data_IF_019083842272
#
_entry.id   IF_019083842272
#
_cell.length_a   1.000
_cell.length_b   1.000
_cell.length_c   1.000
_cell.angle_alpha   90.00
_cell.angle_beta   90.00
_cell.angle_gamma   90.00
#
_symmetry.space_group_name_H-M   'P 1'
#
loop_
_entity.id
_entity.type
_entity.pdbx_description
1 polymer ?
#
# COMPACT_ATOMS: atom_id res chain seq x y z
N UNK A 1 11.66 27.76 13.52
CA UNK A 1 10.69 26.72 14.69
C UNK A 1 11.46 25.65 13.90
N UNK A 2 11.99 24.25 13.83
CA UNK A 2 12.24 23.08 13.87
C UNK A 2 11.85 22.60 13.09
N UNK A 3 12.05 21.35 12.10
CA UNK A 3 11.02 20.74 11.17
C UNK A 3 11.51 19.13 11.42
N UNK A 4 10.73 18.11 11.37
CA UNK A 4 10.85 16.79 11.59
C UNK A 4 11.44 16.73 9.97
N UNK A 5 12.24 15.73 9.76
CA UNK A 5 12.54 15.16 8.49
C UNK A 5 12.34 13.53 8.48
N UNK A 6 11.38 13.03 8.19
CA UNK A 6 11.23 11.62 8.21
C UNK A 6 11.89 11.00 6.62
N UNK A 7 12.89 9.99 6.58
CA UNK A 7 13.69 9.34 5.41
C UNK A 7 13.08 7.70 5.39
N UNK A 8 12.24 7.25 4.65
CA UNK A 8 11.63 6.10 4.59
C UNK A 8 12.54 5.31 3.03
N UNK A 9 13.62 4.37 3.32
CA UNK A 9 14.04 3.20 2.54
C UNK A 9 13.44 2.55 1.79
N UNK A 10 12.92 2.26 0.79
CA UNK A 10 11.91 0.96 0.26
C UNK A 10 12.20 0.54 -0.89
N UNK A 11 13.12 -0.69 -1.16
CA UNK A 11 13.76 -0.99 -1.93
C UNK A 11 14.65 0.23 -3.45
N UNK A 12 14.37 0.28 -4.37
CA UNK A 12 14.90 1.13 -5.31
C UNK A 12 14.35 2.70 -4.58
N UNK A 13 13.24 3.04 -4.16
CA UNK A 13 12.81 4.07 -3.62
C UNK A 13 13.13 4.26 -2.17
N UNK A 14 13.34 6.25 -2.19
CA UNK A 14 13.43 7.06 -0.76
C UNK A 14 12.41 8.15 -0.91
N UNK A 15 11.73 7.84 0.47
CA UNK A 15 10.57 8.69 0.53
C UNK A 15 10.91 9.29 1.40
N UNK A 16 11.18 10.76 1.45
CA UNK A 16 11.52 12.00 2.15
C UNK A 16 9.97 12.54 2.50
N UNK A 17 9.55 13.21 4.02
CA UNK A 17 8.62 13.81 4.47
C UNK A 17 9.29 14.71 5.03
N UNK A 18 8.91 16.32 5.09
CA UNK A 18 9.28 17.56 6.21
C UNK A 18 8.46 17.83 6.57
N UNK A 19 8.22 17.99 7.83
CA UNK A 19 6.65 18.55 8.50
C UNK A 19 7.38 19.29 9.69
N UNK A 20 6.98 21.02 10.06
CA UNK A 20 7.10 21.34 10.92
C UNK A 20 6.88 20.92 12.76
N UNK A 21 7.60 20.62 13.68
CA UNK A 21 7.09 20.21 15.28
C UNK A 21 7.05 21.56 15.78
N UNK A 22 6.04 21.81 16.56
CA UNK A 22 5.97 22.60 17.58
C UNK A 22 6.88 21.83 19.03
N UNK A 23 6.76 20.69 19.18
CA UNK A 23 6.71 19.77 19.98
C UNK A 23 8.93 19.53 20.52
N UNK A 24 9.46 19.50 19.61
CA UNK A 24 10.74 19.61 20.10
C UNK A 24 11.42 20.90 20.74
N UNK A 25 11.85 20.34 22.04
CA UNK A 25 12.99 21.38 22.84
C UNK A 25 11.57 22.09 23.52
N UNK A 26 10.64 22.24 23.68
CA UNK A 26 9.50 22.97 24.62
C UNK A 26 9.17 22.18 25.73
N UNK A 27 9.75 22.36 27.36
CA UNK A 27 8.79 21.83 28.69
C UNK A 27 8.01 22.89 28.52
N UNK A 28 6.85 21.89 29.18
CA UNK A 28 5.51 23.10 29.67
C UNK A 28 4.29 23.46 28.42
N UNK A 29 4.70 22.87 27.41
CA UNK A 29 3.39 23.46 26.17
C UNK A 29 1.77 22.88 26.94
N UNK A 30 1.29 24.07 27.73
CA UNK A 30 0.10 23.50 27.94
C UNK A 30 -0.83 23.04 26.32
N UNK A 31 -1.60 21.41 26.74
CA UNK A 31 -2.22 21.15 25.39
C UNK A 31 -2.91 21.76 24.77
N UNK A 32 -2.94 22.21 23.69
CA UNK A 32 -4.21 23.35 23.12
C UNK A 32 -5.09 22.40 22.92
N UNK A 33 -6.55 22.89 22.60
CA UNK A 33 -7.45 22.30 22.13
C UNK A 33 -7.49 21.32 20.92
N UNK A 34 -8.07 20.01 21.11
CA UNK A 34 -7.93 19.19 20.00
C UNK A 34 -9.20 19.50 19.21
N UNK A 35 -9.11 19.70 17.97
CA UNK A 35 -9.91 20.34 16.93
C UNK A 35 -10.04 18.71 16.52
N UNK A 36 -11.19 17.81 16.17
CA UNK A 36 -11.65 16.93 16.06
C UNK A 36 -11.72 17.30 14.53
N UNK A 37 -10.79 16.47 13.44
CA UNK A 37 -11.16 16.66 12.02
C UNK A 37 -12.50 16.22 11.66
N UNK A 38 -13.49 16.63 10.58
CA UNK A 38 -14.74 15.73 10.32
C UNK A 38 -14.27 13.98 9.72
N UNK A 39 -15.47 13.43 9.86
CA UNK A 39 -15.36 12.20 9.40
C UNK A 39 -14.88 11.55 8.10
N UNK A 40 -15.36 12.84 7.01
CA UNK A 40 -14.56 12.91 5.22
C UNK A 40 -13.16 13.08 6.16
N UNK A 41 -12.98 14.57 6.19
CA UNK A 41 -11.49 14.80 6.84
C UNK A 41 -10.55 13.90 7.58
N UNK A 42 -10.76 12.56 8.16
CA UNK A 42 -10.44 11.51 9.26
C UNK A 42 -10.74 10.34 8.11
N UNK A 43 -11.53 10.09 7.24
CA UNK A 43 -11.30 9.33 6.55
C UNK A 43 -10.26 9.60 4.58
N UNK A 44 -10.17 10.56 4.15
CA UNK A 44 -9.57 11.20 3.59
C UNK A 44 -7.79 10.90 4.28
N UNK A 45 -7.53 11.30 5.45
CA UNK A 45 -6.64 10.81 5.96
C UNK A 45 -5.89 9.67 6.56
N UNK A 46 -6.88 8.80 6.50
CA UNK A 46 -6.96 7.17 6.94
C UNK A 46 -6.23 6.40 5.48
N UNK A 47 -6.82 7.52 4.07
CA UNK A 47 -6.49 6.75 2.95
C UNK A 47 -5.50 6.78 2.90
N UNK A 48 -4.88 8.40 3.03
CA UNK A 48 -3.33 9.02 2.61
C UNK A 48 -2.42 8.41 3.13
N UNK A 49 -2.68 8.06 4.49
CA UNK A 49 -1.86 6.85 5.00
C UNK A 49 -1.91 5.17 4.72
N UNK A 50 -2.99 4.57 4.81
CA UNK A 50 -3.05 3.63 4.30
C UNK A 50 -2.47 3.25 2.88
N UNK A 51 -2.69 4.07 1.48
CA UNK A 51 -1.87 4.24 0.34
C UNK A 51 -0.43 4.29 0.84
N UNK A 52 0.30 5.41 1.50
CA UNK A 52 1.99 5.72 1.84
C UNK A 52 2.27 3.78 2.01
N UNK A 53 1.37 3.51 3.56
CA UNK A 53 1.78 1.91 4.13
C UNK A 53 1.89 1.27 3.20
N UNK A 54 0.96 1.20 2.64
CA UNK A 54 1.14 -0.22 0.90
C UNK A 54 2.10 0.39 0.20
N UNK A 55 2.19 1.20 -0.58
CA UNK A 55 3.73 1.83 -1.25
C UNK A 55 5.08 1.12 -0.68
N UNK A 56 4.95 1.76 0.55
CA UNK A 56 6.52 1.58 1.40
C UNK A 56 6.19 -0.06 1.56
N UNK A 57 5.07 -0.91 1.89
CA UNK A 57 5.60 -2.32 1.60
C UNK A 57 5.98 -3.12 0.12
N UNK A 58 5.56 -2.26 -0.45
CA UNK A 58 5.03 -2.92 -2.09
C UNK A 58 6.76 -2.74 -2.30
N UNK A 59 7.30 -1.02 -2.48
CA UNK A 59 8.37 -1.08 -2.87
C UNK A 59 9.88 -1.99 -2.08
N UNK A 60 9.38 -1.82 -1.02
CA UNK A 60 10.63 -2.96 0.34
C UNK A 60 10.42 -4.06 -0.12
N UNK A 61 9.51 -4.87 -1.00
CA UNK A 61 9.63 -6.26 -0.55
C UNK A 61 9.46 -7.22 -2.13
N UNK A 62 8.80 -5.92 -3.60
CA UNK A 62 8.69 -6.51 -4.81
C UNK A 62 9.71 -6.17 -5.32
N UNK A 63 9.64 -6.69 -6.74
CA UNK A 63 10.51 -6.05 -7.61
C UNK A 63 10.18 -6.29 -9.21
N UNK A 64 10.74 -5.61 -10.37
CA UNK A 64 9.90 -5.61 -11.31
C UNK A 64 10.39 -7.11 -11.81
N UNK A 65 9.12 -7.64 -12.57
CA UNK A 65 9.06 -9.21 -13.35
C UNK A 65 8.48 -10.26 -12.04
N UNK A 66 7.69 -9.80 -10.54
CA UNK A 66 7.01 -9.93 -9.91
C UNK A 66 5.89 -10.64 -10.34
N UNK A 67 4.73 -10.28 -9.89
CA UNK A 67 3.42 -10.55 -10.01
C UNK A 67 2.10 -9.97 -9.63
N UNK A 68 1.95 -9.03 -10.53
CA UNK A 68 0.24 -8.69 -9.52
C UNK A 68 -0.93 -9.93 -10.71
N UNK A 69 -1.44 -10.61 -9.84
CA UNK A 69 -2.04 -11.41 -10.19
C UNK A 69 -3.70 -11.31 -9.49
N UNK A 70 -4.64 -11.48 -10.65
CA UNK A 70 -6.03 -11.04 -10.04
C UNK A 70 -7.12 -12.63 -10.65
N UNK A 71 -7.32 -13.29 -9.33
CA UNK A 71 -8.26 -14.29 -9.57
C UNK A 71 -9.50 -13.95 -9.25
N UNK A 72 -10.21 -14.29 -10.34
CA UNK A 72 -12.23 -14.26 -10.74
C UNK A 72 -13.02 -14.94 -10.55
N UNK A 73 -14.06 -14.97 -9.94
CA UNK A 73 -14.90 -16.19 -9.95
C UNK A 73 -15.65 -15.79 -11.26
N UNK A 74 -15.95 -17.08 -11.81
CA UNK A 74 -16.84 -16.86 -12.89
C UNK A 74 -18.34 -17.04 -12.57
N UNK A 75 -18.57 -16.01 -13.47
CA UNK A 75 -20.55 -16.15 -13.20
C UNK A 75 -21.37 -16.93 -14.11
N UNK A 76 -22.04 -18.09 -13.93
CA UNK A 76 -22.88 -18.53 -14.64
C UNK A 76 -23.99 -17.98 -14.46
N UNK A 77 -25.32 -18.23 -15.49
CA UNK A 77 -26.05 -18.01 -15.42
C UNK A 77 -27.35 -19.26 -14.02
N UNK A 78 -27.79 -18.51 -13.29
CA UNK A 78 -28.62 -18.73 -12.47
C UNK A 78 -27.69 -19.50 -10.99
N UNK A 79 -26.70 -19.23 -11.53
CA UNK A 79 -25.77 -19.34 -10.05
C UNK A 79 -25.46 -18.34 -9.08
N UNK A 80 -25.70 -18.33 -8.05
CA UNK A 80 -25.33 -17.25 -6.74
C UNK A 80 -23.71 -16.98 -6.50
N UNK A 81 -23.69 -15.68 -6.81
CA UNK A 81 -22.00 -15.59 -6.69
C UNK A 81 -21.39 -15.96 -5.29
N UNK A 82 -20.28 -16.02 -5.35
CA UNK A 82 -19.19 -16.41 -4.24
C UNK A 82 -19.93 -15.77 -2.97
N UNK A 83 -19.77 -16.11 -1.76
CA UNK A 83 -20.35 -14.94 -0.32
C UNK A 83 -18.98 -15.05 0.25
N UNK A 84 -18.98 -13.48 1.16
CA UNK A 84 -17.77 -13.85 1.52
C UNK A 84 -16.67 -14.39 2.42
N UNK A 85 -17.27 -15.72 3.21
CA UNK A 85 -16.91 -16.56 3.32
C UNK A 85 -16.33 -17.83 2.51
N UNK A 86 -17.05 -17.97 1.66
CA UNK A 86 -16.71 -18.44 0.38
C UNK A 86 -15.32 -18.20 0.19
N UNK A 87 -15.13 -16.67 -0.63
CA UNK A 87 -13.83 -16.19 -0.81
C UNK A 87 -12.89 -15.94 -0.29
N UNK A 88 -13.13 -15.71 1.65
CA UNK A 88 -11.77 -16.04 2.21
C UNK A 88 -11.53 -17.58 2.60
N UNK A 89 -12.52 -18.64 2.25
CA UNK A 89 -11.92 -20.06 2.84
C UNK A 89 -10.61 -20.46 1.29
N UNK A 90 -11.61 -19.88 0.00
CA UNK A 90 -10.75 -19.99 -1.19
C UNK A 90 -9.60 -19.65 -1.23
N UNK A 91 -9.58 -18.18 -0.71
CA UNK A 91 -8.06 -17.40 -0.56
C UNK A 91 -6.98 -18.10 0.03
N UNK A 92 -7.55 -18.68 1.24
CA UNK A 92 -6.78 -19.34 2.51
C UNK A 92 -6.37 -20.77 1.81
N UNK A 93 -6.98 -21.31 1.01
CA UNK A 93 -6.15 -22.71 0.40
C UNK A 93 -5.43 -22.43 -0.29
N UNK A 94 -5.78 -21.26 -1.22
CA UNK A 94 -4.94 -20.59 -2.45
C UNK A 94 -3.44 -20.15 -1.56
N UNK A 95 -2.83 -19.60 -0.88
CA UNK A 95 -2.07 -19.07 0.13
C UNK A 95 -1.59 -20.15 0.75
N UNK A 96 -2.05 -20.66 0.65
CA UNK A 96 -1.62 -22.30 1.36
C UNK A 96 -0.93 -23.23 0.48
N UNK A 97 -1.51 -23.28 -1.25
CA UNK A 97 -0.92 -23.82 -1.59
C UNK A 97 0.42 -23.60 -2.30
N UNK A 98 0.53 -21.80 -2.60
CA UNK A 98 1.00 -21.19 -2.95
C UNK A 98 2.34 -21.36 -1.73
N UNK A 99 2.18 -21.53 -0.56
CA UNK A 99 3.34 -21.68 0.04
C UNK A 99 4.49 -23.00 -0.11
N UNK A 100 3.17 -23.83 -0.22
CA UNK A 100 3.66 -24.98 -0.77
C UNK A 100 5.01 -25.57 -1.95
N UNK A 101 4.28 -24.55 -3.05
CA UNK A 101 4.68 -24.90 -4.31
C UNK A 101 5.96 -23.88 -4.03
N UNK A 102 6.05 -22.39 -3.83
CA UNK A 102 6.70 -21.95 -3.41
C UNK A 102 8.27 -22.61 -2.33
N UNK A 103 7.67 -23.27 -1.64
CA UNK A 103 9.05 -24.24 -0.61
C UNK A 103 9.15 -24.96 -1.46
N UNK A 104 8.93 -25.85 -2.38
CA UNK A 104 9.46 -26.85 -3.40
C UNK A 104 11.03 -26.42 -4.12
N UNK A 105 10.60 -25.07 -5.08
CA UNK A 105 11.30 -24.43 -5.40
C UNK A 105 12.56 -23.30 -4.71
N UNK A 106 12.47 -23.51 -3.43
CA UNK A 106 13.50 -22.90 -2.01
C UNK A 106 13.42 -21.09 -2.46
N UNK A 107 11.95 -21.16 -2.81
CA UNK A 107 11.69 -19.99 -2.72
C UNK A 107 10.42 -19.59 -1.23
N UNK A 108 10.83 -18.16 -0.75
CA UNK A 108 10.09 -18.30 0.95
C UNK A 108 9.04 -17.01 -0.59
N UNK A 109 7.41 -17.26 0.00
CA UNK A 109 6.28 -16.84 -0.11
C UNK A 109 6.11 -15.38 0.21
N UNK A 110 6.02 -14.67 -0.45
CA UNK A 110 5.53 -12.98 -0.26
C UNK A 110 4.16 -12.57 -1.00
N UNK A 111 3.54 -12.17 0.08
CA UNK A 111 2.32 -11.89 -0.49
C UNK A 111 1.84 -10.36 0.03
N UNK A 112 0.77 -9.66 -0.68
CA UNK A 112 -0.45 -8.81 0.01
C UNK A 112 -1.17 -9.02 -0.92
N UNK A 113 -2.65 -9.16 -0.49
CA UNK A 113 -3.96 -9.48 -1.27
C UNK A 113 -4.74 -8.27 -0.32
N UNK A 114 -6.03 -8.24 -2.12
CA UNK A 114 -7.07 -6.79 -1.36
C UNK A 114 -8.29 -7.78 -2.04
N UNK A 115 -9.52 -8.25 -1.80
CA UNK A 115 -10.75 -8.48 -1.65
C UNK A 115 -11.35 -7.33 -2.56
N UNK A 116 -11.89 -7.40 -4.13
CA UNK A 116 -12.92 -6.90 -4.65
C UNK A 116 -14.28 -7.29 -4.65
N UNK A 117 -15.37 -6.45 -4.75
CA UNK A 117 -16.70 -6.57 -5.40
C UNK A 117 -16.40 -5.41 -6.59
N UNK A 118 -16.66 -5.95 -7.67
CA UNK A 118 -17.15 -4.89 -9.03
C UNK A 118 -18.23 -4.16 -8.91
N UNK A 119 -18.61 -3.39 -9.28
CA UNK A 119 -19.79 -2.45 -9.80
C UNK A 119 -21.31 -3.26 -10.08
N UNK A 120 -20.44 -4.79 -11.09
CA UNK A 120 -21.49 -5.33 -11.76
C UNK A 120 -21.66 -6.49 -10.48
N UNK A 121 -21.01 -6.61 -9.37
CA UNK A 121 -20.97 -8.04 -8.43
C UNK A 121 -20.31 -8.76 -8.90
N UNK A 122 -19.44 -8.67 -10.04
CA UNK A 122 -18.29 -9.73 -9.93
C UNK A 122 -16.96 -9.70 -8.73
N UNK A 123 -16.85 -10.85 -8.36
CA UNK A 123 -15.75 -11.25 -7.18
C UNK A 123 -14.86 -11.31 -7.90
N UNK A 124 -13.20 -10.52 -6.90
CA UNK A 124 -12.00 -10.50 -7.46
C UNK A 124 -11.38 -10.78 -6.09
N UNK A 125 -10.15 -11.33 -6.20
CA UNK A 125 -9.16 -11.37 -5.49
C UNK A 125 -7.27 -10.56 -6.33
N UNK A 126 -7.41 -9.26 -5.89
CA UNK A 126 -5.97 -8.49 -6.04
C UNK A 126 -5.33 -9.49 -5.37
N UNK A 127 -3.72 -9.97 -5.88
CA UNK A 127 -2.61 -10.12 -4.93
C UNK A 127 -0.91 -9.59 -6.00
N UNK A 128 -0.25 -9.19 -5.09
CA UNK A 128 1.08 -8.78 -5.67
C UNK A 128 1.36 -10.02 -4.51
N UNK A 129 2.75 -10.78 -5.59
CA UNK A 129 3.60 -11.99 -5.29
C UNK A 129 4.52 -11.59 -5.48
N UNK A 130 5.92 -12.41 -5.13
CA UNK A 130 7.01 -12.53 -5.81
C UNK A 130 7.14 -13.47 -7.13
N UNK A 131 8.23 -13.17 -7.48
CA UNK A 131 8.18 -14.34 -8.84
C UNK A 131 8.22 -15.67 -8.84
N UNK A 132 7.27 -16.46 -9.41
CA UNK A 132 6.99 -17.60 -9.62
C UNK A 132 5.93 -17.90 -11.05
N UNK A 133 6.59 -18.89 -11.82
CA UNK A 133 5.97 -19.19 -13.20
C UNK A 133 4.04 -19.41 -12.73
N UNK A 134 3.81 -18.90 -13.92
CA UNK A 134 2.35 -18.39 -13.38
C UNK A 134 1.81 -19.51 -13.59
N UNK A 135 1.83 -20.45 -14.47
CA UNK A 135 1.28 -22.00 -14.42
C UNK A 135 1.35 -22.83 -13.20
N UNK A 136 2.17 -22.45 -11.97
CA UNK A 136 2.21 -22.61 -10.68
C UNK A 136 1.28 -22.32 -9.98
N UNK A 137 1.10 -20.75 -10.40
CA UNK A 137 0.01 -20.02 -9.51
C UNK A 137 -1.24 -20.76 -9.96
N UNK A 138 -1.89 -20.59 -11.40
CA UNK A 138 -3.12 -21.00 -11.60
C UNK A 138 -3.08 -22.79 -11.15
N UNK A 139 -2.45 -23.52 -11.15
CA UNK A 139 -2.24 -24.89 -10.47
C UNK A 139 -3.03 -24.69 -9.11
N UNK A 140 -2.30 -23.55 -8.17
CA UNK A 140 -2.89 -23.37 -7.10
C UNK A 140 -3.86 -22.61 -6.96
N UNK A 141 -4.73 -22.59 -7.54
CA UNK A 141 -6.13 -21.65 -7.52
C UNK A 141 -7.03 -22.79 -8.16
N UNK A 142 -6.81 -23.42 -9.26
CA UNK A 142 -7.57 -24.67 -9.60
C UNK A 142 -7.49 -25.47 -8.21
N UNK A 143 -6.89 -25.63 -7.55
CA UNK A 143 -6.96 -26.46 -6.15
C UNK A 143 -8.06 -25.94 -5.15
N UNK A 144 -8.22 -23.85 -5.52
CA UNK A 144 -8.98 -23.67 -4.43
C UNK A 144 -10.23 -23.14 -4.99
N UNK A 145 -10.50 -22.85 -6.28
CA UNK A 145 -11.86 -22.98 -7.41
C UNK A 145 -11.65 -24.14 -8.12
N UNK A 146 -12.97 -25.00 -7.45
CA UNK A 146 -13.41 -25.84 -8.77
C UNK A 146 -13.68 -25.86 -10.35
N UNK A 147 -14.00 -24.58 -9.96
CA UNK A 147 -14.72 -24.18 -11.62
C UNK A 147 -13.26 -23.89 -12.24
N UNK A 148 -12.40 -23.89 -11.68
CA UNK A 148 -10.99 -23.27 -12.35
C UNK A 148 -10.81 -22.36 -13.90
N UNK A 149 -11.00 -21.34 -13.14
CA UNK A 149 -11.37 -19.60 -13.94
C UNK A 149 -9.46 -19.41 -13.97
N UNK A 150 -9.87 -18.68 -15.42
CA UNK A 150 -8.12 -18.63 -15.79
C UNK A 150 -7.71 -17.22 -14.64
N UNK A 151 -6.76 -17.22 -14.12
CA UNK A 151 -5.95 -16.34 -13.94
C UNK A 151 -5.54 -15.35 -14.63
N UNK A 152 -5.59 -13.82 -14.06
CA UNK A 152 -4.87 -12.54 -14.80
C UNK A 152 -3.51 -12.20 -14.12
N UNK A 153 -2.29 -12.14 -15.11
CA UNK A 153 -0.95 -12.12 -14.29
C UNK A 153 -0.50 -10.66 -14.91
N UNK A 154 -0.06 -9.78 -14.34
CA UNK A 154 0.96 -8.50 -14.93
C UNK A 154 2.16 -8.37 -14.04
N UNK A 155 3.21 -8.36 -14.89
CA UNK A 155 4.46 -7.90 -14.30
C UNK A 155 4.83 -7.08 -13.82
N UNK A 156 5.14 -6.75 -12.61
CA UNK A 156 5.97 -5.26 -12.26
C UNK A 156 6.58 -5.34 -13.28
N UNK A 157 6.98 -3.30 -13.31
CA UNK A 157 7.37 -2.94 -14.22
C UNK A 157 8.85 -2.94 -13.13
N UNK A 158 10.01 -2.28 -13.67
CA UNK A 158 11.49 -2.28 -13.27
C UNK A 158 11.24 -1.35 -12.13
N UNK A 159 10.40 -0.29 -12.40
CA UNK A 159 10.88 1.20 -11.58
C UNK A 159 10.77 1.13 -10.64
N UNK A 160 10.40 0.16 -9.76
CA UNK A 160 10.57 -0.26 -8.16
C UNK A 160 9.29 0.47 -7.77
N UNK A 161 8.38 1.82 -8.15
CA UNK A 161 8.08 2.80 -7.49
C UNK A 161 6.56 2.24 -7.98
N UNK A 162 5.70 0.95 -7.25
CA UNK A 162 4.55 1.05 -7.13
C UNK A 162 3.09 2.20 -6.89
N UNK A 163 3.52 2.83 -6.63
CA UNK A 163 3.03 3.62 -6.23
C UNK A 163 1.31 4.14 -6.50
N UNK A 164 1.16 3.64 -8.34
CA UNK A 164 -0.04 3.72 -8.83
C UNK A 164 -0.61 2.30 -8.52
N UNK A 165 -0.03 1.74 -8.23
CA UNK A 165 -0.95 -0.11 -8.10
C UNK A 165 -0.93 0.13 -6.53
N UNK A 166 -0.02 0.35 -5.51
CA UNK A 166 -1.12 0.99 -4.16
C UNK A 166 -1.93 1.57 -4.00
N UNK A 167 -2.10 3.12 -5.08
CA UNK A 167 -3.35 3.51 -4.91
C UNK A 167 -4.74 2.83 -5.65
N UNK A 168 -4.13 2.12 -6.75
CA UNK A 168 -5.54 1.20 -7.65
C UNK A 168 -6.04 -0.11 -5.82
N UNK A 169 -4.96 -0.94 -5.90
CA UNK A 169 -5.58 -1.38 -4.51
C UNK A 169 -6.42 -0.94 -3.61
N UNK A 170 -6.08 0.41 -2.91
CA UNK A 170 -6.29 0.84 -2.15
C UNK A 170 -8.19 1.68 -2.62
N UNK A 171 -8.06 1.43 -3.47
CA UNK A 171 -9.08 2.11 -4.19
C UNK A 171 -10.92 1.60 -4.07
N UNK A 172 -9.96 0.45 -4.10
CA UNK A 172 -11.21 -1.17 -4.15
C UNK A 172 -11.21 -1.08 -2.45
N UNK A 173 -10.70 -1.39 -1.65
CA UNK A 173 -10.51 -1.72 -0.23
C UNK A 173 -11.35 -0.31 0.44
N UNK A 174 -11.64 1.11 -0.09
CA UNK A 174 -12.17 2.32 0.49
C UNK A 174 -13.51 2.15 -0.38
N UNK A 175 -13.82 2.00 -1.44
CA UNK A 175 -15.64 1.38 -2.08
C UNK A 175 -15.77 0.71 -1.19
N UNK A 176 -15.60 -0.68 -1.02
CA UNK A 176 -16.23 -1.84 -0.13
C UNK A 176 -16.62 -1.28 1.63
N UNK A 177 -16.04 -0.14 2.50
CA UNK A 177 -15.84 -0.31 3.77
C UNK A 177 -17.14 0.89 4.09
N UNK A 178 -17.89 1.01 2.75
CA UNK A 178 -18.97 2.20 3.37
C UNK A 178 -20.61 1.43 4.30
N UNK A 179 -20.62 0.04 4.55
CA UNK A 179 -21.62 -0.38 5.27
C UNK A 179 -21.07 -0.93 6.37
N UNK A 180 -22.10 -0.84 7.49
CA UNK A 180 -21.44 -0.77 8.82
C UNK A 180 -21.25 -2.56 9.11
N UNK A 181 -21.62 -3.20 7.93
CA UNK A 181 -21.65 -4.83 8.23
C UNK A 181 -20.93 -5.47 7.04
N UNK A 182 -20.46 -3.80 6.00
CA UNK A 182 -19.96 -4.74 4.54
C UNK A 182 -18.74 -4.64 4.23
N UNK A 183 -17.54 -4.64 5.07
CA UNK A 183 -16.14 -4.55 4.48
C UNK A 183 -15.78 -6.05 4.43
N UNK A 184 -15.41 -6.55 3.39
CA UNK A 184 -14.86 -8.03 2.87
C UNK A 184 -14.31 -8.20 3.44
N UNK A 185 -13.29 -7.74 4.62
CA UNK A 185 -12.00 -7.64 4.87
C UNK A 185 -12.03 -6.72 6.20
N UNK A 186 -11.64 -7.34 7.30
CA UNK A 186 -11.30 -6.15 8.30
C UNK A 186 -10.42 -5.12 8.31
N UNK A 187 -9.00 -5.53 8.00
CA UNK A 187 -8.10 -5.08 7.46
C UNK A 187 -8.13 -4.47 5.78
N UNK A 188 -7.81 -3.51 5.55
CA UNK A 188 -7.48 -2.62 4.26
C UNK A 188 -6.75 -3.88 3.49
N UNK A 189 -6.02 -4.41 3.68
CA UNK A 189 -5.13 -5.78 3.26
C UNK A 189 -4.48 -6.90 3.70
N UNK A 190 -4.78 -7.88 3.28
CA UNK A 190 -3.57 -8.87 4.14
C UNK A 190 -2.31 -8.96 3.73
N UNK A 191 -1.38 -9.37 4.21
CA UNK A 191 0.19 -9.63 3.81
C UNK A 191 0.47 -10.68 4.38
N UNK A 192 1.38 -11.09 3.98
CA UNK A 192 2.41 -12.39 4.50
C UNK A 192 3.42 -11.41 5.50
N UNK A 193 3.99 -12.52 6.73
CA UNK A 193 4.38 -11.56 7.89
C UNK A 193 5.51 -11.31 7.48
N UNK A 194 6.40 -11.98 6.52
CA UNK A 194 7.76 -11.89 6.47
C UNK A 194 8.29 -10.78 5.31
N UNK A 195 7.43 -9.92 5.32
CA UNK A 195 7.68 -8.79 4.43
C UNK A 195 8.47 -7.62 5.65
N UNK A 196 9.31 -7.32 4.99
CA UNK A 196 9.80 -6.46 5.35
C UNK A 196 8.99 -4.81 5.91
N UNK A 197 9.05 -4.26 6.59
CA UNK A 197 8.15 -3.00 6.91
C UNK A 197 9.47 -1.94 7.24
N UNK A 198 9.33 -0.95 6.00
CA UNK A 198 10.31 0.17 6.12
C UNK A 198 9.53 1.17 7.61
N UNK A 199 10.57 0.71 7.99
CA UNK A 199 10.27 2.43 9.47
C UNK A 199 11.32 3.91 8.89
N UNK A 200 10.75 4.65 9.61
CA UNK A 200 11.21 6.00 8.94
C UNK A 200 12.88 6.11 9.89
N UNK A 201 13.40 6.64 9.57
CA UNK A 201 14.89 7.77 9.78
C UNK A 201 14.70 8.93 10.15
N UNK A 202 14.29 9.05 11.57
CA UNK A 202 13.96 10.61 11.71
C UNK A 202 15.06 11.44 12.31
N UNK A 203 15.02 12.54 11.29
CA UNK A 203 16.61 13.64 11.64
C UNK A 203 15.28 14.66 12.19
N UNK A 204 15.79 15.72 13.60
CA UNK A 204 15.64 16.95 13.61
C UNK A 204 16.21 17.91 13.35
N UNK A 205 15.72 18.64 11.91
CA UNK A 205 16.33 20.09 11.62
C UNK A 205 16.24 21.17 12.51
N UNK A 206 17.00 21.75 13.13
CA UNK A 206 17.19 23.12 13.93
C UNK A 206 16.41 24.57 13.08
N UNK A 207 16.03 25.29 13.89
CA UNK A 207 15.32 26.46 13.64
C UNK A 207 16.25 27.35 12.68
N UNK A 208 17.38 27.32 12.81
CA UNK A 208 18.59 27.85 12.21
C UNK A 208 18.54 27.48 10.63
N UNK A 209 17.57 26.77 10.43
CA UNK A 209 18.15 26.04 8.82
C UNK A 209 16.35 26.23 8.27
N UNK A 210 17.01 26.79 6.87
CA UNK A 210 15.39 27.34 6.08
C UNK A 210 14.86 26.01 6.13
N UNK A 211 13.39 26.40 5.69
CA UNK A 211 12.45 25.23 5.82
C UNK A 211 12.22 25.15 4.18
N UNK A 212 13.07 24.31 3.68
CA UNK A 212 13.50 24.11 1.88
C UNK A 212 12.35 23.57 1.47
N UNK A 213 11.31 23.52 0.63
CA UNK A 213 9.79 23.01 -0.31
C UNK A 213 10.04 22.11 -1.23
N UNK A 214 11.42 22.55 -1.94
CA UNK A 214 11.85 22.44 -3.19
C UNK A 214 12.46 21.02 -2.97
N UNK A 215 12.04 19.94 -3.69
CA UNK A 215 12.59 18.53 -3.46
C UNK A 215 14.36 18.77 -3.92
N UNK A 216 14.75 17.77 -3.09
CA UNK A 216 16.08 17.62 -3.72
C UNK A 216 16.81 16.38 -3.92
N UNK A 217 17.14 16.34 -5.85
CA UNK A 217 17.90 15.07 -6.21
C UNK A 217 19.00 14.40 -4.90
N UNK A 218 19.50 13.39 -5.31
CA UNK A 218 20.47 12.84 -4.73
C UNK A 218 21.51 12.17 -5.44
N UNK A 219 22.74 11.94 -5.50
CA UNK A 219 23.29 11.03 -6.53
C UNK A 219 22.82 10.06 -6.96
N UNK A 220 22.73 9.48 -8.11
CA UNK A 220 22.33 7.97 -8.10
C UNK A 220 20.21 8.18 -8.41
N UNK A 221 19.72 9.00 -7.81
CA UNK A 221 18.20 9.14 -7.85
C UNK A 221 17.66 10.23 -8.45
N UNK A 222 16.55 10.42 -9.38
CA UNK A 222 15.73 11.11 -9.13
C UNK A 222 14.75 11.44 -8.47
N UNK A 223 13.88 12.77 -8.20
CA UNK A 223 12.96 13.49 -7.93
C UNK A 223 11.84 12.29 -9.09
N UNK A 224 10.74 11.53 -8.41
CA UNK A 224 9.09 11.04 -8.79
C UNK A 224 8.41 13.13 -9.15
N UNK A 225 8.49 13.42 -10.10
CA UNK A 225 7.72 14.80 -10.37
C UNK A 225 6.60 14.29 -9.67
N UNK A 226 5.67 13.33 -10.16
CA UNK A 226 4.35 13.33 -9.69
C UNK A 226 3.78 12.79 -8.65
N UNK A 227 4.49 12.19 -7.39
CA UNK A 227 4.72 12.36 -6.16
C UNK A 227 4.97 13.83 -5.37
N UNK A 228 5.19 14.97 -6.04
CA UNK A 228 5.63 16.18 -5.04
C UNK A 228 4.76 16.54 -4.38
N UNK A 229 4.37 16.97 -3.23
CA UNK A 229 3.26 17.10 -2.94
C UNK A 229 3.58 18.15 -1.76
N UNK A 230 3.25 19.72 -1.64
CA UNK A 230 3.61 20.61 -0.62
C UNK A 230 2.50 20.82 -0.03
N UNK A 231 2.06 21.45 0.81
CA UNK A 231 0.96 22.30 1.62
C UNK A 231 1.05 22.43 3.11
N UNK A 232 -0.05 22.80 3.64
CA UNK A 232 -0.15 23.36 4.83
C UNK A 232 -1.45 22.23 5.63
N UNK A 233 -0.74 21.45 6.58
CA UNK A 233 -1.41 20.78 7.53
C UNK A 233 -2.56 22.02 8.12
N UNK A 234 -3.81 21.45 8.10
CA UNK A 234 -5.05 22.47 8.53
C UNK A 234 -5.05 23.59 8.08
N UNK A 235 -5.04 24.06 7.04
CA UNK A 235 -4.94 25.85 6.95
C UNK A 235 -5.91 26.32 7.98
N UNK A 236 -6.65 25.97 7.99
CA UNK A 236 -7.91 26.62 8.94
C UNK A 236 -7.38 26.47 10.82
N UNK A 237 -6.66 25.60 10.97
CA UNK A 237 -6.08 26.17 11.83
C UNK A 237 -4.81 25.42 12.51
N UNK A 238 -3.89 26.85 11.77
CA UNK A 238 -2.13 27.08 12.37
C UNK A 238 -1.48 25.99 11.73
N UNK A 239 -1.67 25.74 10.46
CA UNK A 239 -0.80 24.44 10.03
C UNK A 239 -0.10 24.53 9.65
N UNK A 240 0.99 23.25 9.79
CA UNK A 240 2.11 23.16 9.54
C UNK A 240 2.71 22.71 8.16
N UNK A 241 3.07 23.77 7.70
CA UNK A 241 3.80 23.51 5.86
C UNK A 241 4.91 21.90 6.33
N UNK A 242 4.32 21.06 5.18
CA UNK A 242 4.87 19.98 4.83
C UNK A 242 5.38 19.76 3.50
N UNK A 243 6.60 19.12 3.33
CA UNK A 243 6.68 18.43 1.82
C UNK A 243 7.00 16.98 1.46
N UNK A 244 6.50 16.89 0.64
CA UNK A 244 6.98 15.20 0.56
C UNK A 244 7.47 15.01 -0.92
N UNK A 245 7.94 13.70 -0.70
CA UNK A 245 8.42 13.44 -2.52
C UNK A 245 8.87 12.43 -2.38
N UNK A 246 9.35 11.58 -3.18
CA UNK A 246 9.82 10.31 -3.77
C UNK A 246 11.09 10.39 -4.32
N UNK A 247 12.48 9.95 -3.91
CA UNK A 247 13.17 9.66 -4.92
C UNK A 247 13.43 8.18 -5.43
N UNK A 248 13.26 8.41 -6.77
CA UNK A 248 13.83 6.78 -7.54
C UNK A 248 15.35 6.57 -8.06
N UNK A 249 15.71 5.47 -7.46
CA UNK A 249 17.16 5.18 -7.71
C UNK A 249 17.37 5.34 -9.52
N UNK A 250 18.07 5.81 -10.13
CA UNK A 250 18.70 5.89 -11.49
C UNK A 250 19.42 4.41 -11.82
N UNK A 251 19.31 3.97 -12.79
CA UNK A 251 19.79 2.75 -13.18
C UNK A 251 21.07 3.26 -13.87
#
# INVERSE_FOLDING_TARGET
MPYLKKTYFAGKTIEVEKCYTNRYGKKGQKRRDKVKPTSEQQKEINKRNAEKMLRLLLNANFVGGDNHIILGYLRGDGEADRTEEEMRHDIDVFLRQCRKEYKKVGLEFKYIHVMEIGERGARHHHLVVNHIDVAILQKCWNKAYDKHSEIKAYKLDDTGNYAKLASYLIKYTDKHRKKEDGALQKKRWSRSKNLKVPEPQIEVISERSTFQTKPKAIKGYYVDKDSVRCGIHSPEYYGYGFVRYILVKLE
#
